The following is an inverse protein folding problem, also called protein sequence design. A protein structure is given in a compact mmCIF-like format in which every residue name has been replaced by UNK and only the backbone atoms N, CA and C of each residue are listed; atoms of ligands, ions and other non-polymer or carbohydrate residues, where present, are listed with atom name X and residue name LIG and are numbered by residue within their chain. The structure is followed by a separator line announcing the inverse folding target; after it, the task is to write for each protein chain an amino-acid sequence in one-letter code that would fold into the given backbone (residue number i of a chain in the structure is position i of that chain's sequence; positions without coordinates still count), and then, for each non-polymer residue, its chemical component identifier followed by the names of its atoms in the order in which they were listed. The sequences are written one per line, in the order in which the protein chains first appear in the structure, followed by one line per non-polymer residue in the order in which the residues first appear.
data_IF_471640729653
#
_entry.id   IF_471640729653
#
_cell.length_a   1.000
_cell.length_b   1.000
_cell.length_c   1.000
_cell.angle_alpha   90.00
_cell.angle_beta   90.00
_cell.angle_gamma   90.00
#
_symmetry.space_group_name_H-M   'P 1'
#
loop_
_entity.id
_entity.type
_entity.pdbx_description
1 polymer ?
#
# COMPACT_ATOMS: atom_id res chain seq x y z
N UNK A 1 21.56 5.33 15.49
CA UNK A 1 21.82 7.03 15.95
C UNK A 1 22.74 7.35 15.55
N UNK A 2 22.59 8.69 15.57
CA UNK A 2 23.11 10.24 15.14
C UNK A 2 24.19 9.34 13.47
N UNK A 3 23.00 9.04 12.65
CA UNK A 3 23.76 8.50 11.68
C UNK A 3 24.93 7.08 11.58
N UNK A 4 24.72 6.50 12.59
CA UNK A 4 25.61 5.14 13.17
C UNK A 4 24.14 4.05 12.95
N UNK A 5 24.68 2.85 12.71
CA UNK A 5 23.74 2.14 12.29
C UNK A 5 23.86 0.89 13.47
N UNK A 6 23.28 0.72 14.53
CA UNK A 6 23.06 -0.12 15.62
C UNK A 6 22.89 -1.50 15.50
N UNK A 7 23.60 -2.13 14.55
CA UNK A 7 23.71 -3.57 14.46
C UNK A 7 23.18 -4.59 14.96
N UNK A 8 24.55 -4.80 15.95
CA UNK A 8 23.87 -5.91 17.16
C UNK A 8 22.91 -5.54 18.29
N UNK A 9 22.72 -4.10 18.28
CA UNK A 9 21.36 -3.82 19.01
C UNK A 9 20.15 -4.65 18.45
N UNK A 10 19.97 -4.19 17.03
CA UNK A 10 19.27 -4.37 16.02
C UNK A 10 19.34 -6.05 15.63
N UNK A 11 20.44 -6.89 16.02
CA UNK A 11 20.49 -8.22 15.67
C UNK A 11 19.48 -8.75 17.14
N UNK A 12 19.89 -8.08 18.33
CA UNK A 12 19.37 -8.69 19.41
C UNK A 12 17.96 -8.59 19.56
N UNK A 13 17.20 -7.28 19.21
CA UNK A 13 15.93 -6.87 19.44
C UNK A 13 15.04 -7.94 18.34
N UNK A 14 15.51 -8.43 16.69
CA UNK A 14 15.40 -9.80 15.86
C UNK A 14 15.03 -10.67 16.61
N UNK A 15 16.31 -11.11 17.04
CA UNK A 15 16.76 -12.23 17.81
C UNK A 15 16.00 -12.88 19.25
N UNK A 16 16.03 -11.96 19.87
CA UNK A 16 15.24 -11.82 21.65
C UNK A 16 13.59 -11.55 21.86
N UNK A 17 12.71 -11.09 20.31
CA UNK A 17 11.76 -11.29 20.30
C UNK A 17 11.06 -12.80 20.82
N UNK A 18 9.96 -12.64 21.80
CA UNK A 18 8.84 -13.73 22.04
C UNK A 18 8.65 -14.91 20.71
N UNK A 19 8.39 -13.99 19.30
CA UNK A 19 8.84 -14.96 18.27
C UNK A 19 9.64 -14.15 17.51
N UNK A 20 10.64 -14.76 17.08
CA UNK A 20 12.36 -14.11 16.80
C UNK A 20 12.10 -14.15 15.48
N UNK A 21 12.74 -12.91 14.53
CA UNK A 21 12.79 -13.19 13.34
C UNK A 21 13.70 -14.97 12.88
N UNK A 22 13.43 -15.08 11.63
CA UNK A 22 13.54 -16.93 11.38
C UNK A 22 15.54 -16.52 11.33
N UNK A 23 15.74 -15.51 10.35
CA UNK A 23 17.07 -15.18 10.10
C UNK A 23 17.23 -13.60 9.97
N UNK A 24 17.90 -13.28 11.07
CA UNK A 24 18.18 -11.72 11.71
C UNK A 24 19.55 -11.47 10.74
N UNK A 25 20.45 -12.32 10.62
CA UNK A 25 21.59 -11.78 9.60
C UNK A 25 20.65 -11.43 8.16
N UNK A 26 20.29 -12.04 7.71
CA UNK A 26 19.14 -11.39 6.21
C UNK A 26 18.33 -9.87 6.76
N UNK A 27 17.89 -9.87 7.63
CA UNK A 27 17.21 -9.11 7.88
C UNK A 27 18.22 -7.58 8.29
N UNK A 28 19.29 -7.95 8.71
CA UNK A 28 20.45 -6.86 8.80
C UNK A 28 20.63 -6.75 7.61
N UNK A 29 21.08 -7.61 7.07
CA UNK A 29 21.25 -6.91 5.25
C UNK A 29 20.84 -6.36 4.74
N UNK A 30 19.29 -6.56 4.90
CA UNK A 30 18.24 -6.08 4.16
C UNK A 30 18.29 -4.73 4.70
N UNK A 31 18.38 -4.31 6.16
CA UNK A 31 18.43 -2.79 6.30
C UNK A 31 19.64 -2.11 6.11
N UNK A 32 20.84 -2.66 5.80
CA UNK A 32 22.12 -2.41 5.67
C UNK A 32 21.80 -1.64 3.66
N UNK A 33 20.79 -2.80 3.28
CA UNK A 33 20.60 -2.06 1.78
C UNK A 33 19.63 -1.22 1.75
N UNK A 34 18.72 -0.84 2.11
CA UNK A 34 17.54 0.05 2.65
C UNK A 34 18.74 1.22 3.14
N UNK A 35 19.76 1.90 3.58
CA UNK A 35 20.21 2.61 4.33
C UNK A 35 21.12 2.88 2.98
N UNK A 36 21.55 2.10 2.31
CA UNK A 36 22.31 2.29 0.99
C UNK A 36 21.57 2.97 -0.08
N UNK A 37 20.38 2.18 -0.30
CA UNK A 37 19.51 3.10 -0.92
C UNK A 37 19.08 4.48 -1.00
N UNK A 38 18.44 5.21 0.53
CA UNK A 38 18.62 6.09 0.88
C UNK A 38 19.55 6.82 0.47
N UNK A 39 20.61 6.24 1.01
CA UNK A 39 22.35 7.33 0.77
C UNK A 39 22.29 7.90 -0.87
N UNK A 40 22.12 6.86 -1.51
CA UNK A 40 21.83 6.91 -2.94
C UNK A 40 20.84 7.93 -3.64
N UNK A 41 19.43 7.96 -3.05
CA UNK A 41 18.83 8.73 -3.10
C UNK A 41 18.90 9.96 -2.86
N UNK A 42 19.56 10.84 -1.48
CA UNK A 42 19.69 11.79 -0.85
C UNK A 42 20.89 12.33 -2.24
N UNK A 43 22.09 11.67 -2.74
CA UNK A 43 23.38 11.75 -3.73
C UNK A 43 22.98 11.98 -5.07
N UNK A 44 21.90 11.44 -5.59
CA UNK A 44 21.19 12.07 -6.80
C UNK A 44 20.48 13.13 -6.62
N UNK A 45 19.75 13.23 -5.66
CA UNK A 45 19.06 14.52 -5.35
C UNK A 45 19.92 15.68 -5.58
N UNK A 46 21.06 15.58 -4.35
CA UNK A 46 21.96 16.68 -4.45
C UNK A 46 22.13 16.69 -5.82
N UNK A 47 22.53 15.69 -6.83
CA UNK A 47 23.31 16.05 -7.91
C UNK A 47 22.38 17.28 -8.82
N UNK A 48 20.74 16.94 -8.77
CA UNK A 48 20.05 17.43 -9.55
C UNK A 48 19.86 18.74 -8.87
N UNK A 49 19.74 18.73 -7.71
CA UNK A 49 19.62 20.53 -6.75
C UNK A 49 21.02 20.93 -7.43
N UNK A 50 22.26 20.62 -7.51
CA UNK A 50 23.34 21.27 -8.24
C UNK A 50 23.23 21.62 -9.43
N UNK A 51 22.89 20.83 -10.03
CA UNK A 51 22.85 21.38 -11.98
C UNK A 51 21.02 22.16 -12.23
N UNK A 52 20.52 22.07 -11.49
CA UNK A 52 18.94 22.72 -11.65
C UNK A 52 18.88 24.19 -10.45
N UNK A 53 19.38 24.07 -9.34
CA UNK A 53 19.15 24.77 -7.90
C UNK A 53 17.99 23.99 -7.48
N UNK A 54 17.96 24.63 -6.32
CA UNK A 54 17.18 23.91 -5.32
C UNK A 54 15.24 24.46 -5.28
N UNK A 55 14.90 25.59 -5.76
CA UNK A 55 13.94 26.41 -6.11
C UNK A 55 13.13 25.62 -7.33
N UNK A 56 13.91 25.57 -8.70
CA UNK A 56 13.31 24.94 -9.28
C UNK A 56 13.13 23.56 -8.73
N UNK A 57 13.65 22.17 -8.72
CA UNK A 57 14.05 21.14 -8.10
C UNK A 57 12.44 21.07 -7.40
N UNK A 58 12.28 22.00 -6.15
CA UNK A 58 11.18 22.07 -5.22
C UNK A 58 9.65 21.78 -6.23
N UNK A 59 9.78 22.98 -6.87
CA UNK A 59 8.47 23.42 -8.22
C UNK A 59 8.22 22.44 -8.86
N UNK A 60 9.56 21.50 -9.17
CA UNK A 60 8.75 20.23 -10.63
C UNK A 60 8.23 19.43 -9.59
N UNK A 61 8.91 19.28 -8.43
CA UNK A 61 8.40 18.24 -7.66
C UNK A 61 6.89 18.28 -7.13
N UNK A 62 6.34 19.85 -7.03
CA UNK A 62 4.99 20.63 -7.04
C UNK A 62 4.29 20.01 -8.42
N UNK A 63 4.98 20.34 -9.55
CA UNK A 63 3.98 20.44 -10.71
C UNK A 63 3.79 18.75 -10.96
N UNK A 64 4.77 17.63 -10.84
CA UNK A 64 4.53 16.44 -11.00
C UNK A 64 3.38 15.69 -10.06
N UNK A 65 3.25 16.21 -8.90
CA UNK A 65 2.20 15.75 -8.34
C UNK A 65 1.05 16.46 -8.42
N UNK A 66 1.35 17.98 -8.61
CA UNK A 66 0.00 18.91 -9.51
C UNK A 66 -0.70 17.91 -10.92
N UNK A 67 0.36 17.86 -11.65
CA UNK A 67 -0.26 16.97 -13.30
C UNK A 67 -0.78 15.45 -12.48
N UNK A 68 -0.59 14.78 -11.63
CA UNK A 68 -0.95 13.51 -11.17
C UNK A 68 -2.56 13.62 -10.25
N UNK A 69 -2.67 14.89 -9.51
CA UNK A 69 -3.96 15.38 -9.61
C UNK A 69 -4.70 15.47 -10.34
N UNK A 70 -4.45 16.30 -11.34
CA UNK A 70 -5.26 16.97 -12.61
C UNK A 70 -5.85 15.65 -13.28
N UNK A 71 -5.03 14.86 -13.76
CA UNK A 71 -5.60 13.69 -14.66
C UNK A 71 -5.95 12.76 -13.54
N UNK A 72 -6.24 12.60 -12.02
CA UNK A 72 -7.18 11.87 -11.42
C UNK A 72 -8.12 12.58 -11.79
N UNK A 73 -8.33 14.02 -11.50
CA UNK A 73 -9.46 14.86 -11.26
C UNK A 73 -10.46 14.76 -12.57
N UNK A 74 -9.74 14.67 -13.82
CA UNK A 74 -10.40 14.15 -15.51
C UNK A 74 -11.05 12.74 -14.99
N UNK A 75 -10.56 11.75 -14.28
CA UNK A 75 -10.91 10.31 -13.92
C UNK A 75 -12.27 10.39 -13.61
N UNK A 76 -12.23 11.63 -12.34
CA UNK A 76 -13.31 11.43 -11.30
C UNK A 76 -14.60 12.47 -12.03
N UNK A 77 -14.25 12.91 -12.98
CA UNK A 77 -15.47 13.35 -13.30
C UNK A 77 -16.48 13.02 -14.54
N UNK A 78 -15.66 11.46 -15.35
CA UNK A 78 -16.27 10.68 -15.61
C UNK A 78 -16.87 9.14 -15.24
N UNK A 79 -16.24 9.14 -13.70
CA UNK A 79 -17.07 8.41 -12.70
C UNK A 79 -18.46 8.42 -12.33
N UNK A 80 -18.97 7.21 -12.04
CA UNK A 80 -19.94 7.54 -10.96
C UNK A 80 -19.94 6.66 -9.37
N UNK A 81 -21.05 7.03 -8.68
CA UNK A 81 -21.40 6.55 -7.56
C UNK A 81 -21.55 4.70 -7.74
N UNK A 82 -20.56 4.27 -7.07
CA UNK A 82 -20.46 2.82 -6.89
C UNK A 82 -20.54 2.34 -5.33
N UNK A 83 -20.61 0.67 -5.10
CA UNK A 83 -20.72 0.18 -4.22
C UNK A 83 -20.43 -1.48 -4.07
N UNK A 84 -19.62 -1.88 -3.55
CA UNK A 84 -19.32 -3.30 -3.87
C UNK A 84 -18.86 -4.18 -2.48
N UNK A 85 -18.88 -5.11 -2.23
CA UNK A 85 -18.42 -6.01 -1.08
C UNK A 85 -18.11 -7.30 -1.24
N UNK A 86 -17.17 -7.37 -1.00
CA UNK A 86 -15.81 -8.90 -1.61
C UNK A 86 -16.05 -9.66 -0.05
N UNK A 87 -16.60 -10.56 -0.18
CA UNK A 87 -15.92 -12.00 0.74
C UNK A 87 -15.32 -12.80 0.63
N UNK A 88 -14.31 -12.73 2.11
CA UNK A 88 -13.33 -13.68 2.14
C UNK A 88 -13.95 -14.98 2.57
N UNK A 89 -12.98 -16.41 2.14
CA UNK A 89 -12.81 -17.53 2.76
C UNK A 89 -13.42 -17.83 3.53
N UNK A 90 -12.58 -17.11 4.76
CA UNK A 90 -13.13 -17.15 6.64
C UNK A 90 -14.12 -16.06 6.63
N UNK A 91 -15.50 -15.77 6.07
CA UNK A 91 -16.35 -15.07 6.11
C UNK A 91 -16.68 -13.94 6.55
N UNK A 92 -14.90 -13.73 6.52
CA UNK A 92 -14.81 -11.85 6.62
C UNK A 92 -15.37 -11.44 5.30
N UNK A 93 -15.13 -9.84 5.11
CA UNK A 93 -15.29 -8.78 4.10
C UNK A 93 -14.97 -7.94 4.27
N UNK A 94 -14.42 -7.49 2.56
CA UNK A 94 -14.14 -5.40 2.30
C UNK A 94 -14.96 -5.26 1.87
N UNK A 95 -15.68 -4.10 2.51
CA UNK A 95 -16.83 -3.42 1.85
C UNK A 95 -16.18 -1.46 1.80
N UNK A 96 -16.15 -1.46 0.40
CA UNK A 96 -16.41 -0.15 0.28
C UNK A 96 -17.68 0.67 -0.27
N UNK A 97 -17.95 1.98 -0.38
CA UNK A 97 -18.77 2.82 -0.99
C UNK A 97 -17.41 3.94 -1.67
N UNK A 98 -18.00 3.86 -3.05
CA UNK A 98 -17.61 5.62 -3.84
C UNK A 98 -18.92 6.34 -4.02
N UNK A 99 -18.26 7.40 -3.62
CA UNK A 99 -19.17 8.31 -3.78
C UNK A 99 -18.12 9.74 -4.44
N UNK A 100 -18.62 10.02 -5.83
CA UNK A 100 -17.91 11.24 -7.01
C UNK A 100 -18.94 12.21 -6.63
N UNK A 101 -18.30 13.37 -6.03
CA UNK A 101 -18.36 14.68 -6.24
C UNK A 101 -17.64 15.51 -7.68
N UNK A 102 -18.64 15.18 -8.88
CA UNK A 102 -18.21 15.57 -10.25
C UNK A 102 -17.75 17.17 -10.68
N UNK A 103 -18.78 17.93 -9.54
CA UNK A 103 -18.47 19.33 -9.86
C UNK A 103 -17.30 19.91 -8.99
N UNK A 104 -16.78 19.50 -7.97
CA UNK A 104 -15.63 19.88 -7.16
C UNK A 104 -14.64 18.56 -7.75
N UNK A 105 -14.81 17.38 -8.34
CA UNK A 105 -13.85 16.09 -9.18
C UNK A 105 -13.15 16.00 -7.93
N UNK A 106 -14.09 15.61 -7.01
CA UNK A 106 -13.27 14.54 -5.72
C UNK A 106 -14.03 13.05 -5.37
N UNK A 107 -13.39 12.62 -5.03
CA UNK A 107 -14.52 11.40 -4.65
C UNK A 107 -13.60 10.97 -2.89
N UNK A 108 -15.09 10.44 -2.54
CA UNK A 108 -14.91 9.59 -1.16
C UNK A 108 -14.99 8.24 -1.05
N UNK A 109 -13.70 7.64 -0.84
CA UNK A 109 -13.84 6.27 -0.54
C UNK A 109 -13.86 5.74 0.58
N UNK A 110 -14.78 5.13 1.21
CA UNK A 110 -15.52 4.67 2.72
C UNK A 110 -15.60 3.54 2.40
N UNK A 111 -14.44 2.90 3.27
CA UNK A 111 -14.32 1.56 3.68
C UNK A 111 -15.12 1.06 5.43
N UNK A 112 -16.01 2.06 5.60
CA UNK A 112 -16.45 1.83 7.35
C UNK A 112 -17.69 0.35 7.40
N UNK A 113 -17.72 0.21 6.18
CA UNK A 113 -18.85 -1.45 6.29
C UNK A 113 -17.76 -2.71 6.44
N UNK A 114 -16.30 -2.29 6.56
CA UNK A 114 -15.66 -3.50 6.37
C UNK A 114 -15.59 -4.05 7.81
N UNK A 115 -15.30 -5.64 7.35
CA UNK A 115 -15.24 -6.48 8.95
C UNK A 115 -14.25 -6.47 9.94
N UNK A 116 -14.40 -5.81 11.44
CA UNK A 116 -13.18 -5.82 11.86
C UNK A 116 -12.60 -6.64 12.61
N UNK A 117 -11.59 -5.68 13.03
CA UNK A 117 -9.95 -6.52 13.21
C UNK A 117 -10.56 -8.16 13.54
N UNK A 118 -9.55 -8.43 12.77
CA UNK A 118 -9.35 -10.07 12.92
C UNK A 118 -8.26 -10.79 14.01
N UNK A 119 -8.66 -12.01 14.66
CA UNK A 119 -7.68 -12.26 15.30
C UNK A 119 -6.79 -13.26 14.93
N UNK A 120 -6.66 -13.36 13.30
CA UNK A 120 -5.51 -14.15 12.16
C UNK A 120 -4.87 -13.18 11.60
N UNK A 121 -3.93 -13.38 10.89
CA UNK A 121 -2.91 -12.62 10.46
C UNK A 121 -3.34 -11.98 8.91
N UNK A 122 -4.98 -11.88 8.24
CA UNK A 122 -5.59 -11.30 7.26
C UNK A 122 -5.94 -9.83 7.07
N UNK A 123 -5.51 -9.24 8.88
CA UNK A 123 -5.19 -7.93 8.41
C UNK A 123 -4.47 -6.46 8.01
N UNK A 124 -4.73 -6.13 7.50
CA UNK A 124 -4.27 -5.03 6.42
C UNK A 124 -3.54 -3.79 6.92
N UNK A 125 -2.42 -3.17 7.52
CA UNK A 125 -2.14 -1.89 8.09
C UNK A 125 -2.80 -0.78 7.01
N UNK A 126 -3.29 0.38 7.85
CA UNK A 126 -3.96 1.45 6.41
C UNK A 126 -3.02 1.86 5.23
N UNK A 127 -1.35 1.66 5.22
CA UNK A 127 -0.65 2.10 4.42
C UNK A 127 -1.41 1.05 3.27
N UNK A 128 -1.65 -0.55 3.14
CA UNK A 128 -1.68 -1.64 2.28
C UNK A 128 -3.02 -0.75 1.91
N UNK A 129 -4.20 -0.20 2.60
CA UNK A 129 -5.22 -0.05 1.75
C UNK A 129 -5.15 1.43 1.04
N UNK A 130 -4.51 2.30 1.12
CA UNK A 130 -4.14 3.65 1.08
C UNK A 130 -3.53 3.45 -0.60
N UNK A 131 -2.50 2.32 -0.57
CA UNK A 131 -2.08 2.31 -1.45
C UNK A 131 -2.39 1.19 -2.65
N UNK A 132 -2.96 0.11 -2.34
CA UNK A 132 -4.29 -0.43 -3.22
C UNK A 132 -5.11 0.76 -4.03
N UNK A 133 -5.49 1.52 -3.14
CA UNK A 133 -6.89 2.85 -3.55
C UNK A 133 -5.86 3.57 -4.71
N UNK A 134 -4.69 4.06 -4.18
CA UNK A 134 -3.45 4.96 -5.00
C UNK A 134 -3.65 3.91 -6.41
N UNK A 135 -3.36 2.56 -6.26
CA UNK A 135 -2.78 1.89 -7.65
C UNK A 135 -3.96 1.57 -8.34
N UNK A 136 -5.49 1.74 -7.99
CA UNK A 136 -6.73 1.25 -8.84
C UNK A 136 -6.80 2.70 -9.31
N UNK A 137 -6.95 3.79 -8.65
CA UNK A 137 -7.05 5.34 -9.37
C UNK A 137 -6.10 5.19 -10.12
N UNK A 138 -4.64 5.13 -9.89
CA UNK A 138 -3.69 5.60 -11.03
C UNK A 138 -3.66 4.55 -12.30
N UNK A 139 -4.47 3.29 -12.39
CA UNK A 139 -4.62 2.49 -13.28
C UNK A 139 -5.59 2.96 -13.85
N UNK A 140 -6.92 3.54 -13.54
CA UNK A 140 -7.93 4.03 -14.03
C UNK A 140 -7.83 5.15 -15.38
N UNK A 141 -6.28 5.88 -15.15
CA UNK A 141 -5.76 7.08 -15.58
C UNK A 141 -5.29 6.89 -17.28
N UNK A 142 -5.76 7.29 -17.87
CA UNK A 142 -5.36 6.76 -19.46
C UNK A 142 -3.88 7.57 -19.79
N UNK A 143 -3.61 8.27 -19.40
CA UNK A 143 -2.14 8.71 -19.55
C UNK A 143 -0.92 8.38 -19.22
N UNK A 144 0.03 8.21 -19.41
CA UNK A 144 1.06 8.09 -18.96
C UNK A 144 1.81 8.89 -17.67
N UNK A 145 1.19 9.00 -16.68
CA UNK A 145 1.42 9.71 -15.39
C UNK A 145 2.60 9.08 -14.31
N UNK A 146 3.61 9.58 -13.78
CA UNK A 146 4.23 8.66 -12.43
C UNK A 146 3.24 8.68 -11.46
N UNK A 147 3.33 7.32 -10.34
CA UNK A 147 2.54 7.62 -9.78
C UNK A 147 2.99 7.55 -8.25
N UNK A 148 1.77 8.72 -7.99
CA UNK A 148 2.51 10.01 -7.01
C UNK A 148 1.49 10.28 -5.98
N UNK A 149 1.92 11.04 -4.64
CA UNK A 149 0.86 11.41 -4.09
C UNK A 149 0.31 12.32 -4.48
N UNK A 150 0.34 12.68 -5.38
CA UNK A 150 -0.69 13.94 -6.34
C UNK A 150 -2.35 12.72 -6.61
N UNK A 151 -1.92 11.38 -7.16
CA UNK A 151 -2.94 10.87 -7.48
C UNK A 151 -3.97 10.83 -6.83
N UNK A 152 -3.39 10.77 -4.73
CA UNK A 152 -4.72 10.57 -3.89
C UNK A 152 -5.52 12.04 -3.77
N UNK A 153 -4.66 13.34 -3.79
CA UNK A 153 -5.17 14.94 -3.42
C UNK A 153 -6.79 14.88 -4.05
N UNK A 154 -7.54 14.48 -4.67
CA UNK A 154 -8.59 14.70 -4.58
C UNK A 154 -9.28 13.42 -3.79
N UNK A 155 -8.78 12.51 -2.96
CA UNK A 155 -9.76 11.15 -2.78
C UNK A 155 -9.86 11.32 -1.60
N UNK A 156 -10.80 11.44 -0.32
CA UNK A 156 -10.69 10.92 0.77
C UNK A 156 -10.79 9.67 0.95
N UNK A 157 -10.43 8.87 1.94
CA UNK A 157 -10.06 7.50 1.87
C UNK A 157 -10.51 7.67 3.61
N UNK A 158 -11.48 6.89 3.92
CA UNK A 158 -12.06 6.86 4.83
C UNK A 158 -12.02 5.27 5.56
N UNK A 159 -10.94 5.05 6.25
CA UNK A 159 -10.64 3.26 7.18
C UNK A 159 -11.27 3.45 8.67
N UNK A 160 -12.26 2.46 9.00
CA UNK A 160 -12.60 2.50 10.22
C UNK A 160 -11.42 2.05 11.13
N UNK A 161 -11.20 2.63 12.43
CA UNK A 161 -9.96 2.14 13.43
C UNK A 161 -10.64 1.10 13.55
N UNK A 162 -9.73 0.01 14.03
CA UNK A 162 -10.02 -1.73 14.51
C UNK A 162 -10.62 -2.52 13.78
N UNK A 163 -10.83 -1.88 12.21
CA UNK A 163 -11.05 -2.80 11.28
C UNK A 163 -10.08 -3.57 10.62
N UNK A 164 -10.05 -4.90 9.79
CA UNK A 164 -9.50 -5.53 9.30
C UNK A 164 -7.84 -4.68 8.29
N UNK A 165 -8.73 -3.41 8.08
CA UNK A 165 -7.76 -2.66 7.02
C UNK A 165 -7.40 -1.62 7.99
N UNK A 166 -7.57 -0.98 9.21
CA UNK A 166 -6.46 -0.85 10.67
C UNK A 166 -6.60 -1.94 11.54
N UNK A 167 -5.97 -1.98 11.45
CA UNK A 167 -5.67 -3.08 12.68
C UNK A 167 -5.28 -2.22 14.04
N UNK A 168 -5.00 -2.49 15.35
CA UNK A 168 -4.70 -1.86 16.51
C UNK A 168 -3.32 -3.12 17.03
N UNK A 169 -2.18 -2.74 16.76
CA UNK A 169 -1.33 -3.46 17.71
C UNK A 169 -1.79 -4.17 19.21
N UNK A 170 -1.26 -5.81 19.12
CA UNK A 170 -0.68 -6.25 18.45
C UNK A 170 -0.85 -6.92 17.07
N UNK A 171 -2.30 -6.61 16.62
CA UNK A 171 -2.39 -7.76 15.89
C UNK A 171 -2.09 -8.27 14.54
N UNK A 172 -2.22 -9.38 13.59
CA UNK A 172 -1.06 -10.42 13.27
C UNK A 172 -1.90 -9.72 11.95
N UNK A 173 -0.86 -9.06 10.91
CA UNK A 173 -0.93 -8.42 9.46
C UNK A 173 -0.32 -8.96 8.32
N UNK A 174 0.93 -10.10 8.37
CA UNK A 174 1.32 -10.56 7.52
C UNK A 174 0.93 -11.03 6.02
N UNK A 175 -0.16 -11.93 6.18
CA UNK A 175 -1.40 -12.01 4.95
C UNK A 175 -2.22 -10.66 4.32
N UNK A 176 -2.28 -9.39 5.01
CA UNK A 176 -2.51 -8.39 4.86
C UNK A 176 -1.53 -7.52 2.99
N UNK A 177 -0.62 -7.97 3.41
CA UNK A 177 -0.39 -8.09 1.57
C UNK A 177 -0.09 -8.42 0.36
N UNK A 178 -0.33 -9.90 0.78
CA UNK A 178 -0.42 -10.92 -0.13
C UNK A 178 -1.72 -11.55 -0.16
N UNK A 179 -3.24 -11.22 0.22
CA UNK A 179 -4.33 -11.71 0.30
C UNK A 179 -5.23 -10.44 0.49
N UNK A 180 -5.63 -9.65 1.66
CA UNK A 180 -6.03 -8.58 1.84
C UNK A 180 -6.26 -7.45 0.90
N UNK A 181 -5.15 -7.38 0.54
CA UNK A 181 -4.47 -6.19 -0.59
C UNK A 181 -4.87 -6.45 -1.95
N UNK A 182 -5.18 -7.59 -2.45
CA UNK A 182 -6.11 -8.28 -3.23
C UNK A 182 -7.64 -8.04 -3.74
N UNK A 183 -7.93 -7.98 -2.36
CA UNK A 183 -9.43 -8.10 -1.97
C UNK A 183 -9.79 -6.60 -2.35
N UNK A 184 -8.61 -5.54 -1.74
CA UNK A 184 -9.34 -4.30 -1.23
C UNK A 184 -9.13 -4.04 -3.35
N UNK A 185 -8.15 -4.83 -3.91
CA UNK A 185 -8.21 -3.94 -5.37
C UNK A 185 -9.55 -4.26 -5.92
N UNK A 186 -9.54 -5.69 -5.68
CA UNK A 186 -11.09 -6.18 -6.46
C UNK A 186 -12.04 -5.53 -5.99
N UNK A 187 -12.23 -5.47 -4.86
CA UNK A 187 -13.86 -4.39 -4.50
C UNK A 187 -13.52 -3.33 -4.97
N UNK A 188 -12.54 -2.56 -5.37
CA UNK A 188 -12.49 -1.42 -5.62
C UNK A 188 -12.68 -1.46 -7.32
N UNK A 189 -12.33 -1.86 -8.32
CA UNK A 189 -12.67 -2.47 -9.51
C UNK A 189 -13.94 -2.90 -9.84
N UNK A 190 -14.35 -3.56 -8.89
CA UNK A 190 -15.69 -3.68 -9.09
C UNK A 190 -17.02 -2.80 -8.88
N UNK A 191 -16.74 -1.77 -7.45
CA UNK A 191 -17.00 -1.18 -6.87
C UNK A 191 -17.41 0.00 -8.27
N UNK A 192 -16.43 0.57 -9.46
CA UNK A 192 -16.41 1.33 -10.07
C UNK A 192 -17.15 0.68 -11.23
N UNK A 193 -17.24 -0.89 -11.19
CA UNK A 193 -17.39 -1.11 -12.64
C UNK A 193 -16.48 -1.36 -13.87
N UNK A 194 -15.41 -1.46 -13.51
CA UNK A 194 -14.37 -1.34 -14.54
C UNK A 194 -13.91 -2.86 -14.78
N UNK A 195 -13.51 -3.30 -13.85
CA UNK A 195 -13.08 -4.73 -14.36
C UNK A 195 -13.47 -5.63 -13.39
N UNK A 196 -14.01 -7.26 -13.96
CA UNK A 196 -13.98 -8.28 -13.05
C UNK A 196 -12.84 -8.63 -11.74
N UNK A 197 -13.29 -9.31 -10.86
CA UNK A 197 -12.72 -9.91 -10.20
C UNK A 197 -11.52 -10.82 -10.19
N UNK A 198 -9.64 -10.30 -9.94
CA UNK A 198 -8.88 -11.28 -10.04
C UNK A 198 -9.23 -12.37 -8.68
N UNK A 199 -8.06 -13.85 -8.80
CA UNK A 199 -8.21 -14.63 -7.99
C UNK A 199 -8.66 -14.21 -6.40
N UNK A 200 -7.77 -13.03 -6.28
CA UNK A 200 -8.03 -12.71 -4.91
C UNK A 200 -6.93 -13.05 -4.43
N UNK A 201 -5.89 -13.46 -4.28
CA UNK A 201 -4.74 -14.26 -3.95
C UNK A 201 -3.63 -13.69 -4.39
N UNK A 202 -2.20 -13.82 -4.28
CA UNK A 202 -0.90 -14.09 -4.66
C UNK A 202 -0.67 -15.46 -5.48
N UNK A 203 -1.20 -16.50 -4.57
CA UNK A 203 -1.02 -17.78 -5.28
C UNK A 203 0.65 -18.24 -4.15
N UNK A 204 0.79 -17.98 -3.06
CA UNK A 204 1.66 -18.30 -2.56
C UNK A 204 1.64 -19.52 -2.26
N UNK A 205 2.83 -20.57 -1.96
CA UNK A 205 2.61 -21.95 -1.82
C UNK A 205 3.89 -21.99 -1.14
N UNK A 206 3.34 -22.44 0.14
CA UNK A 206 4.58 -22.67 1.06
C UNK A 206 4.55 -24.19 2.20
N UNK A 207 5.19 -24.94 1.85
CA UNK A 207 5.69 -25.93 3.04
C UNK A 207 6.73 -26.26 3.09
N UNK A 208 6.81 -27.34 4.38
CA UNK A 208 8.35 -27.61 4.45
C UNK A 208 8.33 -28.58 5.56
N UNK A 209 9.56 -29.16 6.31
CA UNK A 209 9.27 -29.51 7.53
C UNK A 209 10.12 -28.97 8.69
N UNK A 210 10.98 -29.31 9.75
CA UNK A 210 12.01 -28.84 10.33
C UNK A 210 13.21 -28.26 10.16
N UNK A 211 13.51 -29.21 9.04
CA UNK A 211 15.15 -28.81 8.26
C UNK A 211 14.93 -28.08 7.23
N UNK A 212 14.18 -27.71 6.18
CA UNK A 212 13.67 -27.35 4.94
C UNK A 212 12.29 -26.82 5.34
N UNK A 213 12.47 -25.43 4.04
CA UNK A 213 11.32 -24.49 3.44
C UNK A 213 10.77 -24.17 2.47
N UNK A 214 10.08 -24.81 1.91
CA UNK A 214 9.95 -23.79 0.47
C UNK A 214 9.03 -22.52 0.55
N UNK A 215 9.20 -21.70 -0.61
CA UNK A 215 7.98 -20.39 -0.53
C UNK A 215 8.46 -19.78 -2.04
N UNK A 216 7.43 -20.15 -2.81
CA UNK A 216 7.37 -19.87 -4.12
C UNK A 216 5.85 -18.72 -4.45
N UNK A 217 6.16 -18.01 -5.11
CA UNK A 217 4.52 -17.31 -5.34
C UNK A 217 4.10 -18.20 -7.15
N UNK A 218 2.99 -18.97 -7.44
CA UNK A 218 2.77 -19.61 -8.50
C UNK A 218 2.32 -18.64 -9.86
N UNK A 219 2.26 -18.28 -10.85
CA UNK A 219 1.88 -17.35 -11.49
C UNK A 219 0.86 -18.32 -12.50
#
# INVERSE_FOLDING_TARGET
DQGRFLEAETYALLAGAKYPARMPGKNIADLKAHVAANAKGVDELGKMVAHFGLDVVRAYMSHVQDNAEESVRRLLSRLEDGAFRVEMDQGTWVDVKITVDRDNRRARVDFSATSPEQPNNFNAPEPVTRAATLYVFRVMVAEPIPMNAGCLKPIDIVIPERSMLKPAYPAAVVAGNVETSQIVTNCLFAAMKALGPSQGTMNNLTFGNAKYQYYETIC
#
